data_IF_117162342103
#
_entry.id   IF_117162342103
#
_cell.length_a   1.000
_cell.length_b   1.000
_cell.length_c   1.000
_cell.angle_alpha   90.00
_cell.angle_beta   90.00
_cell.angle_gamma   90.00
#
_symmetry.space_group_name_H-M   'P 1'
#
loop_
_entity.id
_entity.type
_entity.pdbx_description
1 polymer ?
#
# COMPACT_ATOMS: atom_id res chain seq x y z
N UNK A 1 9.44 -8.95 -21.29
CA UNK A 1 9.65 -9.41 -19.36
C UNK A 1 9.49 -8.65 -18.54
N UNK A 2 8.36 -8.48 -17.43
CA UNK A 2 8.30 -7.33 -16.48
C UNK A 2 9.16 -7.14 -15.70
N UNK A 3 9.08 -5.67 -15.27
CA UNK A 3 10.17 -4.98 -14.44
C UNK A 3 9.26 -5.52 -12.98
N UNK A 4 9.74 -5.98 -11.83
CA UNK A 4 9.61 -5.88 -10.89
C UNK A 4 8.78 -4.48 -9.56
N UNK A 5 7.64 -4.54 -9.40
CA UNK A 5 7.45 -3.24 -8.25
C UNK A 5 8.43 -3.35 -7.39
N UNK A 6 9.00 -1.61 -7.27
CA UNK A 6 9.36 -1.03 -6.53
C UNK A 6 8.79 -0.61 -4.94
N UNK A 7 10.20 -0.97 -4.29
CA UNK A 7 9.09 -0.40 -2.71
C UNK A 7 9.76 1.10 -2.80
N UNK A 8 8.86 1.97 -2.71
CA UNK A 8 9.37 3.61 -2.78
C UNK A 8 9.26 3.87 -1.22
N UNK A 9 8.22 3.09 -0.12
CA UNK A 9 8.58 3.62 1.52
C UNK A 9 7.55 2.46 2.04
N UNK A 10 8.01 2.61 3.44
CA UNK A 10 7.42 1.18 4.41
C UNK A 10 7.31 2.04 5.35
N UNK A 11 6.62 1.93 6.12
CA UNK A 11 6.37 2.22 7.75
C UNK A 11 5.69 1.15 8.80
N UNK A 12 6.01 0.88 9.63
CA UNK A 12 4.86 0.55 10.32
C UNK A 12 3.61 1.23 11.30
N UNK A 13 2.70 0.69 11.12
CA UNK A 13 1.87 1.46 12.22
C UNK A 13 1.20 0.68 12.71
N UNK A 14 1.22 0.40 14.42
CA UNK A 14 1.03 -0.50 14.97
C UNK A 14 1.17 -1.89 15.09
N UNK A 15 0.78 -3.11 14.55
CA UNK A 15 1.15 -4.21 13.60
C UNK A 15 0.62 -4.19 12.20
N UNK A 16 0.55 -3.57 12.13
CA UNK A 16 0.48 -3.53 10.50
C UNK A 16 1.38 -2.76 9.46
N UNK A 17 1.84 -3.56 8.64
CA UNK A 17 2.92 -3.10 7.56
C UNK A 17 2.38 -2.54 6.80
N UNK A 18 2.67 -1.25 6.41
CA UNK A 18 2.55 -0.15 5.48
C UNK A 18 3.01 -0.25 4.26
N UNK A 19 2.83 -0.72 3.11
CA UNK A 19 4.18 -0.66 1.70
C UNK A 19 3.27 0.20 0.75
N UNK A 20 4.29 1.39 0.32
CA UNK A 20 4.03 1.93 -0.66
C UNK A 20 4.76 1.01 -2.20
N UNK A 21 4.11 0.87 -3.37
CA UNK A 21 4.73 0.57 -4.32
C UNK A 21 4.87 1.03 -5.80
N UNK A 22 5.80 1.10 -6.78
CA UNK A 22 5.39 1.64 -7.69
C UNK A 22 5.92 0.20 -8.99
N UNK A 23 4.71 0.51 -9.80
CA UNK A 23 4.86 -0.49 -11.13
C UNK A 23 5.05 0.52 -12.27
N UNK A 24 6.76 -0.14 -12.64
CA UNK A 24 6.89 0.58 -13.61
C UNK A 24 6.33 0.69 -15.25
N UNK A 25 6.17 -0.70 -15.50
CA UNK A 25 5.38 -1.04 -16.37
C UNK A 25 3.84 -0.62 -17.09
N UNK A 26 3.25 0.03 -15.72
CA UNK A 26 1.85 0.60 -15.84
C UNK A 26 1.77 1.37 -15.28
N UNK A 27 3.21 2.46 -14.60
CA UNK A 27 3.20 3.45 -13.85
C UNK A 27 1.93 3.58 -12.91
N UNK A 28 1.89 2.81 -12.30
CA UNK A 28 0.76 2.47 -10.82
C UNK A 28 1.57 2.58 -9.65
N UNK A 29 0.88 3.48 -8.68
CA UNK A 29 1.51 3.17 -7.32
C UNK A 29 0.23 2.38 -6.25
N UNK A 30 0.67 1.37 -5.90
CA UNK A 30 0.29 0.51 -5.36
C UNK A 30 0.13 0.47 -3.71
N UNK A 31 -0.95 1.02 -3.07
CA UNK A 31 -0.69 0.47 -1.71
C UNK A 31 -1.09 -0.30 -0.95
N UNK A 32 0.10 -1.41 -0.09
CA UNK A 32 -0.37 -2.44 0.60
C UNK A 32 -0.06 -3.04 1.66
N UNK A 33 -0.94 -3.32 2.81
CA UNK A 33 -1.03 -2.94 3.81
C UNK A 33 -1.35 -4.90 4.31
N UNK A 34 -0.54 -4.91 5.26
CA UNK A 34 -0.79 -6.07 5.70
C UNK A 34 -0.41 -6.05 7.25
N UNK A 35 -1.56 -7.02 8.27
CA UNK A 35 -1.63 -7.29 9.47
C UNK A 35 -0.57 -8.22 9.99
N UNK A 36 0.64 -7.99 10.60
CA UNK A 36 1.47 -8.89 10.55
C UNK A 36 1.51 -9.65 12.02
N UNK A 37 0.05 -9.48 12.34
CA UNK A 37 -0.10 -10.80 13.03
C UNK A 37 -0.91 -11.87 13.01
N UNK A 38 -1.56 -11.24 11.85
CA UNK A 38 -2.33 -12.51 10.81
C UNK A 38 -2.07 -12.76 9.53
N UNK A 39 -1.73 -12.07 8.72
CA UNK A 39 -0.79 -12.39 7.64
C UNK A 39 -1.44 -11.67 6.85
N UNK A 40 -3.13 -11.09 6.67
CA UNK A 40 -3.52 -11.03 6.06
C UNK A 40 -3.34 -9.24 5.84
N UNK A 41 -3.45 -9.20 4.36
CA UNK A 41 -3.05 -8.69 3.38
C UNK A 41 -3.98 -7.73 2.64
N UNK A 42 -3.82 -6.33 1.97
CA UNK A 42 -4.60 -5.80 0.95
C UNK A 42 -3.96 -4.80 -0.01
N UNK A 43 -4.06 -5.10 -1.00
CA UNK A 43 -3.71 -4.28 -1.94
C UNK A 43 -4.50 -3.16 -3.04
N UNK A 44 -4.39 -2.36 -3.09
CA UNK A 44 -4.94 -1.12 -3.68
C UNK A 44 -4.00 -0.11 -4.69
N UNK A 45 -4.84 -0.17 -5.97
CA UNK A 45 -3.94 1.19 -6.65
C UNK A 45 -4.56 2.71 -6.30
N UNK A 46 -3.68 3.45 -5.73
CA UNK A 46 -3.65 4.95 -5.49
C UNK A 46 -3.26 5.38 -6.98
N UNK A 47 -3.94 6.59 -6.55
CA UNK A 47 -3.64 7.87 -7.66
C UNK A 47 -2.30 8.44 -7.11
N UNK A 48 -1.00 9.13 -8.57
CA UNK A 48 0.16 9.06 -8.24
C UNK A 48 0.39 10.47 -7.02
N UNK A 49 -1.06 11.02 -7.19
CA UNK A 49 -1.43 12.53 -6.63
C UNK A 49 -1.70 12.23 -5.33
N UNK A 50 -2.03 11.20 -4.77
CA UNK A 50 -2.60 10.98 -3.41
C UNK A 50 -1.53 10.02 -2.74
N UNK A 51 -0.52 9.26 -3.39
CA UNK A 51 0.17 8.08 -2.59
C UNK A 51 0.48 8.67 -1.59
N UNK A 52 1.48 9.77 -1.16
CA UNK A 52 1.69 10.04 0.01
C UNK A 52 0.63 10.61 1.10
N UNK A 53 -0.33 10.71 0.56
CA UNK A 53 -1.51 10.92 1.90
C UNK A 53 -2.05 9.62 2.14
N UNK A 54 -1.69 8.62 0.64
CA UNK A 54 -2.51 6.97 1.00
C UNK A 54 -1.31 6.31 2.84
N UNK A 55 0.01 6.61 2.32
CA UNK A 55 0.86 6.09 2.84
C UNK A 55 0.82 6.45 4.37
N UNK A 56 0.33 7.38 4.56
CA UNK A 56 0.25 8.26 6.12
C UNK A 56 -1.21 8.02 6.39
N UNK A 57 -2.08 7.68 5.48
CA UNK A 57 -3.49 7.09 5.91
C UNK A 57 -4.44 6.00 5.35
N UNK A 58 -3.64 5.13 5.61
CA UNK A 58 -3.81 3.68 4.24
C UNK A 58 -5.38 3.56 4.51
N UNK A 59 -6.13 3.46 5.70
CA UNK A 59 -7.36 3.15 5.92
C UNK A 59 -8.41 3.90 5.52
N UNK A 60 -8.10 4.77 5.32
CA UNK A 60 -8.70 6.06 4.29
C UNK A 60 -9.26 5.41 3.11
N UNK A 61 -8.45 4.90 2.44
CA UNK A 61 -7.77 4.64 1.02
C UNK A 61 -8.39 3.16 1.06
N UNK A 62 -7.87 2.22 1.69
CA UNK A 62 -7.88 0.91 1.86
C UNK A 62 -9.16 0.32 2.40
N UNK A 63 -10.04 1.04 3.19
CA UNK A 63 -11.26 1.21 3.92
C UNK A 63 -11.14 0.50 4.61
N UNK A 64 -11.40 1.02 5.67
CA UNK A 64 -11.30 -0.10 7.28
C UNK A 64 -12.82 -0.80 7.08
N UNK A 65 -12.45 -1.67 7.89
CA UNK A 65 -13.21 -3.21 8.25
C UNK A 65 -14.66 -2.59 8.48
N UNK A 66 -15.44 -2.81 7.77
CA UNK A 66 -16.93 -2.28 8.49
C UNK A 66 -17.20 -3.55 8.98
N UNK A 67 -17.79 -2.94 9.82
CA UNK A 67 -18.63 -4.13 11.02
C UNK A 67 -19.80 -4.22 11.07
#
# INVERSE_FOLDING_TARGET
MSAPARELAQRLSGSDEVLLLWHPESERVELSVRDLATGVGRHLEVAPGSAIDAFYHPYAYAGRRET
#
